data_IF_827221638242
#
_entry.id   IF_827221638242
#
_cell.length_a   1.000
_cell.length_b   1.000
_cell.length_c   1.000
_cell.angle_alpha   90.00
_cell.angle_beta   90.00
_cell.angle_gamma   90.00
#
_symmetry.space_group_name_H-M   'P 1'
#
loop_
_entity.id
_entity.type
_entity.pdbx_description
1 polymer ?
#
# COMPACT_ATOMS: atom_id res chain seq x y z
N UNK A 1 -1.92 -10.02 -12.46
CA UNK A 1 -2.06 -9.32 -11.12
C UNK A 1 -1.91 -10.50 -9.75
N UNK A 2 -1.51 -10.11 -8.96
CA UNK A 2 -1.07 -10.69 -8.08
C UNK A 2 -1.64 -10.81 -6.51
N UNK A 3 -2.28 -11.74 -6.02
CA UNK A 3 -3.09 -11.65 -4.41
C UNK A 3 -1.68 -11.91 -3.93
N UNK A 4 -1.66 -11.52 -3.04
CA UNK A 4 -0.91 -11.67 -1.71
C UNK A 4 -1.85 -11.69 -0.35
N UNK A 5 -1.93 -12.89 0.13
CA UNK A 5 -2.48 -13.29 1.48
C UNK A 5 -1.48 -14.35 1.87
N UNK A 6 -0.35 -14.84 1.93
CA UNK A 6 0.35 -15.57 2.55
C UNK A 6 1.56 -15.58 2.03
N UNK A 7 2.75 -16.16 2.90
CA UNK A 7 3.78 -15.98 2.95
C UNK A 7 4.37 -16.37 1.34
N UNK A 8 3.91 -17.08 0.80
CA UNK A 8 4.52 -17.79 -0.58
C UNK A 8 4.41 -16.44 -1.43
N UNK A 9 3.17 -16.41 -1.70
CA UNK A 9 2.79 -14.93 -2.27
C UNK A 9 3.58 -13.53 -2.02
N UNK A 10 3.66 -13.42 -0.94
CA UNK A 10 4.37 -12.05 -0.41
C UNK A 10 5.77 -12.85 -0.98
N UNK A 11 6.58 -13.63 -0.84
CA UNK A 11 7.98 -14.13 -1.35
C UNK A 11 7.90 -13.63 -3.20
N UNK A 12 6.96 -14.06 -3.96
CA UNK A 12 7.13 -13.38 -5.14
C UNK A 12 6.67 -12.37 -5.49
N UNK A 13 5.93 -11.88 -4.47
CA UNK A 13 5.86 -9.81 -4.45
C UNK A 13 7.10 -9.64 -4.60
N UNK A 14 7.90 -9.74 -3.44
CA UNK A 14 9.46 -8.56 -3.29
C UNK A 14 10.12 -8.95 -4.33
N UNK A 15 10.15 -9.69 -5.25
CA UNK A 15 10.86 -9.84 -6.05
C UNK A 15 11.15 -8.81 -7.07
N UNK A 16 9.97 -8.41 -7.56
CA UNK A 16 9.35 -7.15 -8.00
C UNK A 16 9.50 -5.66 -7.77
N UNK A 17 9.92 -5.83 -6.41
CA UNK A 17 9.85 -4.52 -5.83
C UNK A 17 11.42 -4.16 -5.72
N UNK A 18 12.29 -4.98 -5.92
CA UNK A 18 14.11 -4.29 -6.49
C UNK A 18 14.35 -3.24 -7.44
N UNK A 19 15.00 -2.60 -6.70
CA UNK A 19 14.76 -1.43 -8.33
C UNK A 19 14.08 -0.31 -8.35
N UNK A 20 13.00 -0.50 -7.66
CA UNK A 20 11.18 0.02 -8.01
C UNK A 20 11.59 1.63 -7.54
N UNK A 21 11.20 2.62 -8.36
CA UNK A 21 11.44 4.12 -8.35
C UNK A 21 10.06 4.39 -7.68
N UNK A 22 9.05 3.92 -8.54
CA UNK A 22 7.67 4.86 -8.66
C UNK A 22 6.64 3.25 -8.31
N UNK A 23 5.48 3.69 -7.36
CA UNK A 23 4.28 2.58 -7.51
C UNK A 23 2.98 3.80 -7.36
N UNK A 24 2.52 3.29 -7.85
CA UNK A 24 0.67 3.57 -7.84
C UNK A 24 -0.18 2.85 -6.73
N UNK A 25 -0.56 3.54 -6.18
CA UNK A 25 -1.76 3.09 -4.92
C UNK A 25 -2.99 3.36 -4.53
N UNK A 26 -3.67 2.39 -3.87
CA UNK A 26 -5.13 2.85 -4.10
C UNK A 26 -5.23 1.84 -2.69
N UNK A 27 -6.25 1.90 -1.60
CA UNK A 27 -6.64 1.05 -0.49
C UNK A 27 -8.23 1.27 -0.65
N UNK A 28 -8.69 0.00 -0.55
CA UNK A 28 -10.27 -0.25 -0.32
C UNK A 28 -10.52 -0.92 1.40
N UNK A 29 -11.97 -0.84 1.78
CA UNK A 29 -12.09 -1.11 2.71
C UNK A 29 -13.89 -0.74 2.89
N UNK A 30 -14.02 -0.88 4.32
CA UNK A 30 -15.62 -0.47 5.04
C UNK A 30 -15.67 0.82 5.43
N UNK A 31 -15.89 2.33 4.95
CA UNK A 31 -16.06 3.21 5.73
C UNK A 31 -14.53 3.88 5.85
N UNK A 32 -13.77 3.56 4.97
CA UNK A 32 -12.54 3.69 4.50
C UNK A 32 -11.52 5.16 5.25
N UNK A 33 -10.58 5.47 6.61
CA UNK A 33 -10.68 6.14 7.01
C UNK A 33 -10.08 5.25 8.58
N UNK A 34 -10.16 6.51 9.33
CA UNK A 34 -9.18 6.01 11.09
C UNK A 34 -10.55 5.15 11.86
N UNK A 35 -11.87 5.63 11.58
CA UNK A 35 -12.68 4.73 12.37
C UNK A 35 -13.62 3.16 11.38
N UNK A 36 -13.22 2.89 10.33
CA UNK A 36 -13.37 1.74 9.31
C UNK A 36 -12.85 0.93 9.26
N UNK A 37 -12.52 0.22 8.47
CA UNK A 37 -10.95 -0.83 8.27
C UNK A 37 -10.87 -0.92 6.87
N UNK A 38 -9.15 -1.11 6.92
CA UNK A 38 -8.58 -1.26 5.69
C UNK A 38 -9.34 -3.16 5.23
N UNK A 39 -8.90 -3.39 4.15
CA UNK A 39 -9.18 -4.67 3.64
C UNK A 39 -8.10 -5.20 2.59
N UNK A 40 -8.10 -3.56 1.64
CA UNK A 40 -7.01 -4.21 0.56
C UNK A 40 -6.27 -3.17 0.50
N UNK A 41 -4.59 -3.42 0.42
CA UNK A 41 -3.70 -2.30 -0.02
C UNK A 41 -3.56 -3.03 -1.78
N UNK A 42 -3.96 -1.86 -2.50
CA UNK A 42 -3.35 -2.20 -4.15
C UNK A 42 -2.21 -1.75 -4.47
N UNK A 43 -1.31 -2.09 -4.90
CA UNK A 43 0.27 -1.71 -5.45
C UNK A 43 0.03 -1.50 -6.84
N UNK A 44 0.55 -0.65 -7.55
CA UNK A 44 0.68 -0.99 -9.05
C UNK A 44 2.23 -0.86 -9.44
N UNK A 45 3.05 -1.60 -10.52
CA UNK A 45 4.36 -1.07 -11.21
C UNK A 45 3.78 -1.22 -12.52
N UNK A 46 5.07 -0.46 -13.42
CA UNK A 46 4.86 -0.48 -14.63
C UNK A 46 4.55 -1.79 -15.21
N UNK A 47 5.01 -3.10 -14.91
CA UNK A 47 4.91 -4.62 -15.27
C UNK A 47 3.67 -5.47 -14.28
N UNK A 48 2.98 -4.98 -13.39
CA UNK A 48 2.10 -5.54 -12.57
C UNK A 48 1.53 -4.97 -11.58
N UNK A 49 0.47 -6.08 -11.21
CA UNK A 49 -0.64 -4.81 -10.05
C UNK A 49 -0.24 -5.98 -9.00
N UNK A 50 -0.63 -6.02 -7.51
CA UNK A 50 -0.50 -6.51 -6.36
C UNK A 50 -1.86 -5.78 -5.76
N UNK A 51 -2.65 -6.94 -4.95
CA UNK A 51 -3.48 -6.87 -3.88
C UNK A 51 -3.32 -7.82 -2.71
N UNK A 52 -2.61 -6.57 -1.80
CA UNK A 52 -2.48 -7.20 -0.45
C UNK A 52 -4.06 -7.04 0.52
N UNK A 53 -4.07 -8.68 0.85
CA UNK A 53 -4.57 -8.94 1.51
C UNK A 53 -4.38 -8.50 2.86
N UNK A 54 -5.18 -7.70 3.50
CA UNK A 54 -4.88 -6.76 4.81
C UNK A 54 -5.89 -7.05 5.68
N UNK A 55 -7.30 -8.13 5.18
CA UNK A 55 -8.56 -7.80 5.98
C UNK A 55 -8.22 -8.50 7.35
N UNK A 56 -8.12 -9.57 8.11
CA UNK A 56 -7.82 -9.55 8.90
C UNK A 56 -6.11 -9.36 9.38
N UNK A 57 -5.37 -8.57 9.06
CA UNK A 57 -3.99 -8.57 9.05
C UNK A 57 -3.65 -7.05 10.24
N UNK A 58 -3.16 -7.42 11.24
CA UNK A 58 -2.40 -6.59 12.32
C UNK A 58 -1.07 -6.01 11.66
N UNK A 59 -0.64 -4.37 12.23
CA UNK A 59 0.34 -3.79 11.72
C UNK A 59 1.63 -4.58 11.64
N UNK A 60 1.51 -5.52 12.92
CA UNK A 60 2.79 -6.70 12.57
C UNK A 60 3.00 -7.75 11.87
N UNK A 61 2.17 -7.78 11.07
CA UNK A 61 2.32 -9.14 9.85
C UNK A 61 2.91 -8.52 8.82
N UNK A 62 3.79 -9.84 8.27
CA UNK A 62 4.14 -9.68 7.27
C UNK A 62 4.10 -9.01 5.89
N UNK A 63 2.54 -9.10 5.64
CA UNK A 63 2.21 -8.37 4.80
C UNK A 63 2.03 -6.56 5.17
N UNK A 64 1.30 -6.20 6.12
CA UNK A 64 1.74 -5.11 6.65
C UNK A 64 3.06 -4.47 6.66
N UNK A 65 4.24 -5.27 6.87
CA UNK A 65 5.15 -4.63 7.14
C UNK A 65 6.11 -3.95 5.85
N UNK A 66 6.26 -5.52 4.72
CA UNK A 66 6.44 -5.30 3.41
C UNK A 66 5.54 -4.31 2.96
N UNK A 67 4.26 -3.88 3.15
CA UNK A 67 3.49 -2.37 2.98
C UNK A 67 4.54 -1.33 3.01
N UNK A 68 4.78 -1.11 4.67
CA UNK A 68 5.15 -0.13 5.31
C UNK A 68 6.79 -0.03 4.34
N UNK A 69 7.53 -0.90 4.20
CA UNK A 69 8.73 -0.80 3.64
C UNK A 69 9.00 -0.18 2.61
N UNK A 70 7.79 0.00 1.67
CA UNK A 70 7.41 0.53 0.51
C UNK A 70 6.97 1.79 0.95
N UNK A 71 5.94 1.93 1.31
CA UNK A 71 4.97 3.38 1.75
C UNK A 71 6.05 4.55 2.42
N UNK A 72 7.11 4.30 3.29
CA UNK A 72 7.96 4.90 4.16
C UNK A 72 9.01 4.79 3.57
N UNK A 73 9.59 4.42 2.14
CA UNK A 73 10.55 4.67 1.33
C UNK A 73 10.93 5.95 0.61
N UNK A 74 11.32 6.93 0.80
CA UNK A 74 11.18 7.99 0.41
C UNK A 74 12.39 7.90 -1.11
N UNK A 75 13.00 7.11 -1.40
CA UNK A 75 13.28 6.68 -2.72
C UNK A 75 12.41 6.49 -3.71
N UNK A 76 11.39 5.52 -3.02
CA UNK A 76 9.68 5.27 -3.80
C UNK A 76 8.59 6.60 -3.75
N UNK A 77 8.65 6.66 -5.44
CA UNK A 77 7.42 7.78 -5.65
C UNK A 77 5.83 7.03 -5.11
N UNK A 78 5.41 7.43 -4.51
CA UNK A 78 3.84 7.14 -4.44
C UNK A 78 3.17 7.43 -5.15
N UNK A 79 2.40 7.26 -6.43
CA UNK A 79 1.12 8.17 -7.12
C UNK A 79 0.21 7.61 -6.64
N UNK A 80 -0.77 8.35 -6.27
CA UNK A 80 -1.86 8.14 -5.69
C UNK A 80 -3.10 8.77 -6.05
N UNK A 81 -3.99 8.92 -6.28
CA UNK A 81 -5.46 9.73 -6.74
C UNK A 81 -6.75 10.08 -5.47
N UNK A 82 -6.50 11.12 -4.70
CA UNK A 82 -6.75 11.59 -3.34
C UNK A 82 -6.61 10.79 -2.22
N UNK A 83 -5.03 11.02 -1.97
CA UNK A 83 -5.00 10.11 -0.78
C UNK A 83 -5.38 10.57 0.92
N UNK A 84 -6.18 11.19 0.75
CA UNK A 84 -6.83 11.59 2.39
C UNK A 84 -7.39 10.26 2.82
N UNK A 85 -8.14 9.88 2.64
CA UNK A 85 -8.80 8.33 2.97
C UNK A 85 -8.01 7.43 3.48
N UNK A 86 -6.98 7.47 2.62
CA UNK A 86 -6.01 6.04 2.23
C UNK A 86 -4.88 6.75 3.42
N UNK A 87 -4.27 7.76 3.76
CA UNK A 87 -3.72 8.23 4.57
C UNK A 87 -4.05 8.01 5.94
N UNK A 88 -5.62 8.31 6.60
CA UNK A 88 -5.80 8.66 7.50
C UNK A 88 -6.05 7.18 7.79
N UNK A 89 -6.52 6.36 7.09
CA UNK A 89 -6.14 4.58 7.42
C UNK A 89 -5.56 4.05 7.68
N UNK A 90 -3.99 3.87 6.29
CA UNK A 90 -2.79 3.68 6.44
C UNK A 90 -2.43 3.71 8.15
N UNK A 91 -2.51 5.22 8.63
CA UNK A 91 -1.71 5.78 9.70
C UNK A 91 -2.50 5.07 10.71
N UNK A 92 -3.86 4.79 10.94
CA UNK A 92 -4.39 4.64 12.22
C UNK A 92 -4.59 3.10 12.52
N UNK A 93 -4.94 2.56 11.43
CA UNK A 93 -4.54 0.89 11.50
C UNK A 93 -3.66 -0.16 11.89
N UNK A 94 -2.25 1.02 10.90
CA UNK A 94 -1.21 0.02 10.55
C UNK A 94 0.12 0.93 10.93
N UNK A 95 -0.07 2.19 11.48
CA UNK A 95 0.92 3.07 11.52
C UNK A 95 1.86 3.68 10.53
N UNK A 96 1.13 3.22 9.56
CA UNK A 96 2.32 4.02 8.42
C UNK A 96 2.16 5.07 7.91
N UNK A 97 3.21 6.08 8.01
CA UNK A 97 3.21 7.05 7.27
C UNK A 97 4.26 6.91 6.14
N UNK A 98 2.79 7.45 4.82
CA UNK A 98 3.51 7.79 3.67
C UNK A 98 4.20 8.77 3.26
N UNK A 99 5.29 8.86 2.70
CA UNK A 99 6.43 9.64 2.66
C UNK A 99 6.43 9.91 0.69
N UNK A 100 6.71 10.97 0.25
CA UNK A 100 7.24 11.11 -1.51
C UNK A 100 6.09 10.82 -2.14
N UNK A 101 5.29 11.07 -1.53
CA UNK A 101 3.92 11.29 -1.79
C UNK A 101 3.13 11.95 -3.23
N UNK A 102 2.82 11.55 -4.76
CA UNK A 102 2.43 12.88 -5.72
C UNK A 102 0.94 12.09 -5.94
N UNK A 103 0.65 13.33 -5.27
CA UNK A 103 -1.13 12.99 -5.48
C UNK A 103 -1.84 13.22 -6.69
N UNK A 104 -2.23 12.83 -7.58
CA UNK A 104 -2.83 12.92 -8.99
C UNK A 104 -4.13 13.97 -9.04
N UNK A 105 -4.92 14.03 -7.71
CA UNK A 105 -6.21 14.82 -7.98
C UNK A 105 -5.75 16.26 -7.60
N UNK A 106 -4.47 16.92 -7.21
CA UNK A 106 -4.00 18.20 -7.29
C UNK A 106 -2.89 18.82 -8.13
N UNK A 107 -2.70 17.65 -8.26
CA UNK A 107 -1.13 17.92 -9.87
C UNK A 107 -1.76 18.28 -10.99
N UNK A 108 -1.68 19.53 -11.24
CA UNK A 108 -2.08 19.95 -12.59
C UNK A 108 -1.17 19.62 -13.81
#
# INVERSE_FOLDING_TARGET
>A
VLVVCDADSLAKCREWFIGLDTVALDCEGVHLGRMGKVSIIQLATKTAVYILDVLDADAESEIVGFAKSILENEAITKLIHDCRADSDALFHHFGITMVNVHDTQVVR
#
